data_IF_593640454373
#
_entry.id   IF_593640454373
#
_cell.length_a   1.000
_cell.length_b   1.000
_cell.length_c   1.000
_cell.angle_alpha   90.00
_cell.angle_beta   90.00
_cell.angle_gamma   90.00
#
_symmetry.space_group_name_H-M   'P 1'
#
loop_
_entity.id
_entity.type
_entity.pdbx_description
1 polymer ?
#
# COMPACT_ATOMS: atom_id res chain seq x y z
N UNK A 1 -6.85 -6.08 -36.53
CA UNK A 1 -6.11 -6.03 -35.35
C UNK A 1 -6.91 -4.86 -34.90
N UNK A 2 -7.60 -4.53 -34.08
CA UNK A 2 -8.08 -3.20 -33.91
C UNK A 2 -7.08 -2.48 -32.69
N UNK A 3 -6.46 -0.90 -33.04
CA UNK A 3 -5.62 -0.12 -32.28
C UNK A 3 -6.90 -0.02 -31.45
N UNK A 4 -6.33 -0.16 -29.87
CA UNK A 4 -7.31 0.29 -29.37
C UNK A 4 -6.02 1.61 -28.57
N UNK A 5 -6.45 2.50 -29.25
CA UNK A 5 -6.01 4.08 -28.22
C UNK A 5 -6.82 4.33 -27.28
N UNK A 6 -5.74 3.88 -26.31
CA UNK A 6 -6.08 4.38 -24.70
C UNK A 6 -6.23 6.22 -24.99
N UNK A 7 -7.22 6.51 -24.66
CA UNK A 7 -7.24 7.95 -24.42
C UNK A 7 -6.75 8.52 -23.20
N UNK A 8 -5.97 9.40 -23.34
CA UNK A 8 -5.35 9.86 -21.88
C UNK A 8 -6.20 10.72 -20.74
N UNK A 9 -7.64 11.02 -20.88
CA UNK A 9 -8.50 10.56 -20.17
C UNK A 9 -8.98 9.16 -19.36
N UNK A 10 -8.56 8.22 -19.82
CA UNK A 10 -9.11 6.90 -19.35
C UNK A 10 -9.10 6.95 -17.85
N UNK A 11 -7.67 7.49 -17.51
CA UNK A 11 -7.29 7.39 -15.95
C UNK A 11 -7.06 8.52 -15.09
N UNK A 12 -8.08 9.37 -15.71
CA UNK A 12 -8.29 11.34 -15.34
C UNK A 12 -9.48 10.95 -14.38
N UNK A 13 -9.97 10.11 -13.63
CA UNK A 13 -10.93 10.30 -13.12
C UNK A 13 -10.60 10.65 -11.41
N UNK A 14 -11.23 11.90 -10.86
CA UNK A 14 -10.86 12.14 -9.18
C UNK A 14 -11.75 10.84 -8.23
N UNK A 15 -10.26 9.96 -7.51
CA UNK A 15 -10.93 8.99 -6.84
C UNK A 15 -11.60 9.38 -5.11
N UNK A 16 -12.80 9.53 -5.47
CA UNK A 16 -13.49 10.05 -3.83
C UNK A 16 -13.34 8.72 -3.43
N UNK A 17 -12.93 9.40 -1.54
CA UNK A 17 -12.78 7.88 -0.57
C UNK A 17 -14.10 7.64 -0.52
N UNK A 18 -14.50 6.25 -0.41
CA UNK A 18 -15.52 5.53 0.22
C UNK A 18 -16.00 5.97 1.53
N UNK A 19 -17.39 6.14 1.56
CA UNK A 19 -17.58 6.79 2.62
C UNK A 19 -17.42 5.97 4.50
N UNK A 20 -16.67 6.37 5.03
CA UNK A 20 -16.57 5.51 6.72
C UNK A 20 -17.72 4.59 6.85
N UNK A 21 -19.10 4.79 6.72
CA UNK A 21 -20.13 4.36 6.90
C UNK A 21 -20.95 3.89 6.14
N UNK A 22 -21.57 2.84 6.02
CA UNK A 22 -21.82 1.92 5.00
C UNK A 22 -21.50 0.92 4.54
N UNK A 23 -22.45 -0.45 4.24
CA UNK A 23 -21.70 -1.33 3.30
C UNK A 23 -21.98 -1.09 1.44
N UNK A 24 -20.85 -1.62 0.66
CA UNK A 24 -21.06 -1.57 -0.11
C UNK A 24 -22.17 -1.88 -0.74
N UNK A 25 -22.94 -0.83 -1.39
CA UNK A 25 -23.98 -1.69 -2.61
C UNK A 25 -23.84 -2.45 -3.68
N UNK A 26 -22.46 -2.18 -4.51
CA UNK A 26 -22.61 -3.18 -5.41
C UNK A 26 -20.74 -3.63 -4.97
N UNK A 27 -21.03 -4.72 -6.29
CA UNK A 27 -19.25 -5.49 -5.94
C UNK A 27 -18.10 -4.84 -6.53
N UNK A 28 -18.24 -3.60 -7.26
CA UNK A 28 -17.59 -2.60 -7.42
C UNK A 28 -17.07 -2.32 -6.10
N UNK A 29 -18.00 -1.42 -5.61
CA UNK A 29 -17.60 -0.47 -4.25
C UNK A 29 -17.13 -1.82 -2.90
N UNK A 30 -17.19 -2.50 -3.11
CA UNK A 30 -17.05 -3.80 -2.12
C UNK A 30 -15.31 -3.58 -2.33
N UNK A 31 -15.15 -4.02 -3.65
CA UNK A 31 -13.79 -3.78 -4.17
C UNK A 31 -13.17 -3.19 -3.84
N UNK A 32 -13.52 -2.09 -4.15
CA UNK A 32 -12.70 -0.57 -4.13
C UNK A 32 -12.61 -0.30 -2.66
N UNK A 33 -13.03 -0.28 -1.42
CA UNK A 33 -13.30 -0.30 -0.08
C UNK A 33 -12.03 -1.64 0.26
N UNK A 34 -12.43 -2.67 -0.05
CA UNK A 34 -11.45 -3.96 0.36
C UNK A 34 -9.97 -3.45 -0.08
N UNK A 35 -9.93 -2.65 -1.59
CA UNK A 35 -8.54 -2.25 -1.61
C UNK A 35 -8.05 -0.95 -1.04
N UNK A 36 -8.85 -0.50 -0.26
CA UNK A 36 -8.64 1.13 0.37
C UNK A 36 -8.17 0.36 2.06
N UNK A 37 -8.64 -0.40 2.41
CA UNK A 37 -8.53 -1.26 3.45
C UNK A 37 -7.44 -2.06 3.83
N UNK A 38 -6.70 -2.79 2.60
CA UNK A 38 -5.77 -3.51 1.95
C UNK A 38 -4.75 -2.88 1.93
N UNK A 39 -4.45 -1.64 2.14
CA UNK A 39 -2.90 -0.91 2.04
C UNK A 39 -2.26 -0.96 3.79
N UNK A 40 -1.14 -1.82 3.38
CA UNK A 40 -0.90 -2.43 4.06
C UNK A 40 0.30 -1.38 5.14
N UNK A 41 -0.38 -1.31 6.43
CA UNK A 41 0.04 -0.14 7.40
C UNK A 41 1.77 0.25 7.00
N UNK A 42 1.98 1.07 6.47
CA UNK A 42 3.33 1.74 5.70
C UNK A 42 4.51 1.52 7.13
N UNK A 43 4.16 1.28 8.06
CA UNK A 43 5.24 1.08 9.35
C UNK A 43 5.69 -0.15 9.64
N UNK A 44 5.13 -1.15 9.49
CA UNK A 44 5.50 -2.63 9.96
C UNK A 44 6.95 -2.74 9.13
N UNK A 45 7.04 -2.84 7.96
CA UNK A 45 8.84 -2.85 7.36
C UNK A 45 9.92 -1.84 7.87
N UNK A 46 9.39 -0.39 7.98
CA UNK A 46 10.58 0.45 8.00
C UNK A 46 11.20 0.36 9.67
N UNK A 47 10.24 -0.49 10.41
CA UNK A 47 10.69 -0.52 12.07
C UNK A 47 11.43 -2.09 12.33
N UNK A 48 11.44 -2.78 11.53
CA UNK A 48 11.78 -4.09 11.40
C UNK A 48 13.32 -4.04 10.77
N UNK A 49 13.21 -2.98 9.45
CA UNK A 49 14.81 -2.64 9.25
C UNK A 49 15.69 -1.49 9.99
N UNK A 50 15.13 -1.08 10.50
CA UNK A 50 15.95 -0.36 11.93
C UNK A 50 16.67 -1.07 12.72
N UNK A 51 15.81 -2.00 13.31
CA UNK A 51 16.11 -2.92 14.36
C UNK A 51 16.97 -3.87 13.80
N UNK A 52 16.95 -4.80 12.55
CA UNK A 52 18.34 -5.29 12.07
C UNK A 52 19.47 -4.51 12.12
N UNK A 53 19.26 -3.52 11.67
CA UNK A 53 20.80 -2.25 11.37
C UNK A 53 21.02 -2.03 12.88
N UNK A 54 20.21 -1.80 13.76
CA UNK A 54 20.65 -1.62 15.10
C UNK A 54 21.43 -2.93 16.04
N UNK A 55 21.00 -4.00 15.80
CA UNK A 55 21.03 -5.04 16.45
C UNK A 55 22.47 -5.43 15.14
N UNK A 56 22.61 -5.40 14.02
CA UNK A 56 23.74 -6.25 13.43
C UNK A 56 24.90 -5.07 13.80
N UNK A 57 24.82 -3.52 14.25
CA UNK A 57 25.71 -3.03 14.32
C UNK A 57 26.56 -2.86 15.97
N UNK A 58 25.22 -3.66 16.46
CA UNK A 58 25.89 -3.99 17.78
C UNK A 58 26.65 -5.27 17.99
N UNK A 59 26.39 -5.96 17.73
CA UNK A 59 26.98 -7.51 17.04
C UNK A 59 28.17 -7.20 16.36
N UNK A 60 28.20 -6.67 15.55
CA UNK A 60 29.91 -6.01 14.84
C UNK A 60 30.62 -5.63 15.72
N UNK A 61 30.20 -4.73 16.52
CA UNK A 61 31.10 -4.10 17.76
C UNK A 61 31.41 -4.80 19.02
N UNK A 62 30.45 -5.89 19.10
CA UNK A 62 30.72 -6.92 19.88
C UNK A 62 32.38 -7.81 19.44
N UNK A 63 31.94 -8.27 18.09
CA UNK A 63 33.37 -9.02 17.71
C UNK A 63 34.76 -8.63 17.11
N UNK A 64 34.67 -7.07 17.23
CA UNK A 64 35.92 -6.31 16.97
C UNK A 64 36.29 -5.95 18.65
N UNK A 65 35.84 -6.30 19.60
CA UNK A 65 36.79 -6.31 20.99
C UNK A 65 37.23 -7.75 21.52
#
# INVERSE_FOLDING_TARGET
MAKDKIDPGTFGGEWTRPPSHGRGRSMRELRDRASFDNEPSTGCGSVLLVALVAVGHLAWRATKK
#
